data_IF_612418807339
#
_entry.id   IF_612418807339
#
_cell.length_a   1.000
_cell.length_b   1.000
_cell.length_c   1.000
_cell.angle_alpha   90.00
_cell.angle_beta   90.00
_cell.angle_gamma   90.00
#
_symmetry.space_group_name_H-M   'P 1'
#
loop_
_entity.id
_entity.type
_entity.pdbx_description
1 polymer ?
#
# COMPACT_ATOMS: atom_id res chain seq x y z
N UNK A 1 24.41 -4.78 19.57
CA UNK A 1 24.94 -4.35 18.28
C UNK A 1 24.93 -5.81 17.40
N UNK A 2 24.72 -5.87 16.14
CA UNK A 2 23.97 -5.56 15.16
C UNK A 2 23.05 -6.26 14.31
N UNK A 3 22.68 -6.34 13.26
CA UNK A 3 21.91 -5.04 12.79
C UNK A 3 20.49 -5.21 12.79
N UNK A 4 19.17 -4.32 12.70
CA UNK A 4 17.50 -4.62 12.20
C UNK A 4 17.59 -4.02 11.28
N UNK A 5 17.56 -4.84 10.18
CA UNK A 5 17.39 -4.06 9.21
C UNK A 5 15.64 -4.46 8.68
N UNK A 6 14.82 -3.47 8.90
CA UNK A 6 13.31 -2.80 8.59
C UNK A 6 13.23 -2.91 7.25
N UNK A 7 13.66 -2.94 6.08
CA UNK A 7 12.62 -2.22 5.42
C UNK A 7 11.59 -1.82 5.46
N UNK A 8 11.80 -0.30 5.45
CA UNK A 8 10.53 0.68 5.90
C UNK A 8 9.26 0.60 4.80
N UNK A 9 8.21 0.84 5.41
CA UNK A 9 6.82 0.88 4.81
C UNK A 9 7.13 2.13 4.09
N UNK A 10 8.41 2.74 4.05
CA UNK A 10 8.53 4.55 3.28
C UNK A 10 9.45 4.20 2.10
N UNK A 11 9.54 4.50 0.49
CA UNK A 11 10.22 5.40 -0.51
C UNK A 11 10.71 6.15 0.40
N UNK A 12 12.18 6.17 1.27
CA UNK A 12 12.91 7.18 1.51
C UNK A 12 13.36 8.10 0.46
N UNK A 13 13.25 7.86 -0.43
CA UNK A 13 13.88 8.81 -1.41
C UNK A 13 12.49 9.83 -1.78
N UNK A 14 11.58 9.67 -1.13
CA UNK A 14 10.31 11.09 -1.77
C UNK A 14 9.88 10.42 -2.85
N UNK A 15 10.75 9.78 -4.01
CA UNK A 15 10.21 9.44 -5.36
C UNK A 15 8.71 9.73 -5.69
N UNK A 16 7.87 9.13 -4.71
CA UNK A 16 6.85 9.21 -5.18
C UNK A 16 6.15 10.32 -5.45
N UNK A 17 6.73 11.62 -4.73
CA UNK A 17 6.33 12.97 -4.87
C UNK A 17 6.23 13.26 -6.21
N UNK A 18 7.41 12.82 -6.90
CA UNK A 18 6.78 12.84 -8.25
C UNK A 18 5.70 12.35 -9.02
N UNK A 19 4.94 11.46 -8.76
CA UNK A 19 3.89 11.33 -9.22
C UNK A 19 2.91 11.83 -8.75
N UNK A 20 2.96 13.28 -7.65
CA UNK A 20 1.89 13.58 -7.09
C UNK A 20 0.89 14.36 -7.58
N UNK A 21 -0.33 14.34 -8.27
CA UNK A 21 -1.45 15.12 -9.21
C UNK A 21 -1.66 16.48 -8.61
N UNK A 22 -1.72 16.65 -7.38
CA UNK A 22 -1.25 18.15 -6.92
C UNK A 22 0.12 18.91 -7.22
N UNK A 23 0.79 18.45 -8.06
CA UNK A 23 2.32 18.95 -8.41
C UNK A 23 2.51 19.01 -9.65
N UNK A 24 0.78 18.77 -10.77
CA UNK A 24 1.11 18.96 -12.24
C UNK A 24 0.76 20.35 -11.99
N UNK A 25 1.22 21.18 -13.48
CA UNK A 25 1.29 22.43 -13.55
C UNK A 25 -0.24 23.40 -13.67
N UNK A 26 -0.53 24.21 -13.19
CA UNK A 26 -1.75 25.27 -12.99
C UNK A 26 -2.88 25.02 -11.99
N UNK A 27 -2.02 23.98 -11.20
CA UNK A 27 -2.37 23.77 -9.81
C UNK A 27 -2.39 24.58 -8.52
N UNK A 28 -3.20 25.88 -7.99
CA UNK A 28 -2.62 26.52 -6.77
C UNK A 28 -2.68 25.37 -5.31
N UNK A 29 -0.84 25.76 -4.97
CA UNK A 29 -0.72 25.14 -3.54
C UNK A 29 -1.05 25.42 -2.67
N UNK A 30 -1.65 26.67 -2.49
CA UNK A 30 -3.20 27.22 -1.30
C UNK A 30 -3.92 26.55 -1.15
N UNK A 31 -4.47 25.49 -1.92
CA UNK A 31 -6.12 24.97 -1.83
C UNK A 31 -5.77 23.77 -0.93
N UNK A 32 -4.52 23.01 -0.56
CA UNK A 32 -3.93 22.09 -0.06
C UNK A 32 -3.79 22.53 1.36
N UNK A 33 -3.65 23.93 1.85
CA UNK A 33 -3.50 24.44 3.01
C UNK A 33 -4.47 25.29 3.41
N UNK A 34 -5.86 25.34 2.90
CA UNK A 34 -7.33 25.59 3.14
C UNK A 34 -7.75 24.93 4.28
N UNK A 35 -8.20 25.16 4.95
CA UNK A 35 -9.06 25.13 6.62
C UNK A 35 -9.92 24.37 6.67
N UNK A 36 -10.68 23.78 7.50
CA UNK A 36 -12.40 23.44 7.51
C UNK A 36 -13.10 24.79 7.67
N UNK A 37 -12.96 25.95 7.85
CA UNK A 37 -13.81 27.16 7.32
C UNK A 37 -13.84 27.69 5.88
N UNK A 38 -12.82 26.92 5.34
CA UNK A 38 -12.93 27.06 3.71
C UNK A 38 -13.38 25.89 3.06
N UNK A 39 -14.79 24.79 2.75
CA UNK A 39 -14.84 23.96 2.40
C UNK A 39 -15.16 23.72 1.39
N UNK A 40 -15.01 24.72 0.02
CA UNK A 40 -15.03 24.68 -1.28
C UNK A 40 -13.53 24.84 -1.59
N UNK A 41 -12.50 25.32 -1.10
CA UNK A 41 -10.99 24.84 -1.29
C UNK A 41 -10.93 23.39 -0.85
N UNK A 42 -11.57 22.84 0.25
CA UNK A 42 -10.93 21.56 0.97
C UNK A 42 -11.55 20.23 -0.08
N UNK A 43 -12.76 20.99 -0.74
CA UNK A 43 -13.52 19.98 -1.82
C UNK A 43 -12.82 19.65 -3.36
N UNK A 44 -12.12 20.96 -3.08
CA UNK A 44 -11.39 20.93 -4.55
C UNK A 44 -9.95 20.41 -4.53
N UNK A 45 -9.19 20.77 -3.44
CA UNK A 45 -8.06 19.80 -2.72
C UNK A 45 -8.46 18.07 -2.66
N UNK A 46 -9.51 18.00 -2.60
CA UNK A 46 -9.76 16.46 -2.36
C UNK A 46 -10.39 15.99 -3.69
N UNK A 47 -10.68 16.45 -4.34
CA UNK A 47 -11.26 16.32 -5.95
C UNK A 47 -10.00 16.14 -6.27
N UNK A 48 -8.41 16.39 -6.58
CA UNK A 48 -7.24 16.57 -7.38
C UNK A 48 -6.93 15.43 -6.40
N UNK A 49 -6.71 14.91 -4.67
CA UNK A 49 -6.20 13.21 -4.19
C UNK A 49 -7.05 12.37 -4.99
N UNK A 50 -8.54 12.84 -4.85
CA UNK A 50 -8.96 11.42 -5.37
C UNK A 50 -8.71 10.63 -6.66
N UNK A 51 -8.42 11.18 -7.90
CA UNK A 51 -6.92 10.39 -8.74
C UNK A 51 -6.18 10.70 -8.45
N UNK A 52 -5.48 10.80 -7.62
CA UNK A 52 -4.05 10.90 -6.97
C UNK A 52 -3.15 9.45 -6.76
N UNK A 53 -2.19 8.43 -7.77
CA UNK A 53 -1.90 7.52 -7.97
C UNK A 53 -1.23 7.44 -6.66
N UNK A 54 -0.88 8.37 -5.82
CA UNK A 54 0.28 8.41 -4.79
C UNK A 54 -0.65 8.72 -3.50
N UNK A 55 -1.93 8.63 -3.27
CA UNK A 55 -2.80 8.98 -1.89
C UNK A 55 -2.43 7.82 -1.20
N UNK A 56 -1.66 6.53 -1.33
CA UNK A 56 -1.42 6.08 0.36
C UNK A 56 -0.41 6.47 0.95
N UNK A 57 0.86 6.54 -0.23
CA UNK A 57 2.05 7.34 -0.02
C UNK A 57 1.94 8.70 0.84
N UNK A 58 1.50 9.50 -0.13
CA UNK A 58 1.08 10.85 0.92
C UNK A 58 0.28 10.58 2.37
N UNK A 59 -0.59 9.89 2.73
CA UNK A 59 -1.13 9.85 3.46
C UNK A 59 -0.13 9.09 5.03
N UNK A 60 0.36 8.38 4.35
CA UNK A 60 1.57 7.07 5.26
C UNK A 60 2.16 8.64 5.92
N UNK A 61 2.95 9.16 4.95
CA UNK A 61 3.57 10.19 4.98
C UNK A 61 3.11 11.30 5.55
N UNK A 62 1.91 12.08 5.51
CA UNK A 62 1.59 12.91 6.37
C UNK A 62 1.48 12.26 8.05
N UNK A 63 0.67 10.79 8.15
CA UNK A 63 0.85 10.37 9.45
C UNK A 63 1.94 10.14 10.40
N UNK A 64 2.95 10.15 9.67
CA UNK A 64 5.10 9.92 9.99
C UNK A 64 5.43 11.70 9.70
N UNK A 65 4.72 12.19 9.38
CA UNK A 65 5.84 13.27 9.66
C UNK A 65 5.02 14.79 10.45
N UNK A 66 3.71 14.03 11.22
CA UNK A 66 2.94 14.79 12.20
C UNK A 66 1.81 16.44 11.43
N UNK A 67 1.66 15.86 10.00
CA UNK A 67 0.72 17.30 9.64
C UNK A 67 -0.14 17.06 10.06
N UNK A 68 -0.25 18.49 10.69
CA UNK A 68 -1.26 19.80 11.35
C UNK A 68 -2.23 20.00 10.78
N UNK A 69 -1.88 20.32 9.89
CA UNK A 69 -2.59 21.68 9.08
C UNK A 69 -3.17 21.34 7.46
N UNK A 70 -2.39 20.64 7.01
CA UNK A 70 -2.72 20.85 5.44
C UNK A 70 -3.73 19.64 4.90
N UNK A 71 -4.36 19.98 4.18
CA UNK A 71 -5.40 18.57 3.41
C UNK A 71 -4.16 17.77 2.53
N UNK A 72 -3.96 16.30 2.98
CA UNK A 72 -3.42 15.05 2.61
C UNK A 72 -3.95 13.75 2.07
N UNK A 73 -4.11 13.86 1.01
CA UNK A 73 -4.27 12.32 0.44
C UNK A 73 -6.05 12.70 0.45
N UNK A 74 -6.56 13.52 -0.35
CA UNK A 74 -8.19 14.07 0.24
C UNK A 74 -8.86 14.32 1.53
N UNK A 75 -8.15 14.06 2.46
CA UNK A 75 -8.39 14.21 4.29
C UNK A 75 -7.59 15.66 4.95
N UNK A 76 -8.66 16.23 5.47
CA UNK A 76 -8.47 16.96 6.19
C UNK A 76 -7.48 17.06 7.66
N UNK A 77 -7.22 17.61 8.53
CA UNK A 77 -5.96 16.73 9.68
C UNK A 77 -7.42 16.10 10.53
N UNK A 78 -8.36 17.03 10.92
CA UNK A 78 -9.37 16.30 11.42
C UNK A 78 -9.85 15.08 11.29
N UNK A 79 -9.87 14.74 9.79
CA UNK A 79 -10.37 13.55 9.26
C UNK A 79 -9.27 12.65 9.48
N UNK A 80 -7.79 12.75 8.92
CA UNK A 80 -6.84 12.04 9.72
C UNK A 80 -6.54 11.65 11.20
N UNK A 81 -6.92 12.53 12.25
CA UNK A 81 -7.03 12.09 13.32
C UNK A 81 -8.47 11.57 13.91
N UNK A 82 -8.92 11.32 13.21
CA UNK A 82 -10.42 10.10 12.97
C UNK A 82 -10.21 9.15 13.36
N UNK A 83 -9.66 8.58 11.76
CA UNK A 83 -9.01 7.37 10.92
C UNK A 83 -7.68 6.63 11.91
N UNK A 84 -7.05 7.58 12.85
CA UNK A 84 -6.27 7.36 13.31
C UNK A 84 -6.51 7.02 14.90
N UNK A 85 -7.82 7.65 15.26
CA UNK A 85 -7.63 7.21 16.55
C UNK A 85 -8.61 5.96 16.40
N UNK A 86 -9.73 6.02 15.27
CA UNK A 86 -10.62 4.78 15.06
C UNK A 86 -9.74 3.21 15.19
N UNK A 87 -8.37 3.52 14.23
CA UNK A 87 -7.43 2.27 14.59
C UNK A 87 -6.69 2.69 15.47
N UNK A 88 -6.74 3.04 16.61
CA UNK A 88 -5.63 3.18 17.66
C UNK A 88 -4.50 3.03 17.30
N UNK A 89 -4.21 3.98 16.92
CA UNK A 89 -2.82 4.59 16.62
C UNK A 89 -2.22 4.02 15.11
N UNK A 90 -2.78 2.94 14.64
CA UNK A 90 -2.38 1.62 14.00
C UNK A 90 -2.07 2.34 12.67
N UNK A 91 -1.30 3.25 11.83
CA UNK A 91 -1.19 4.30 10.44
C UNK A 91 -1.63 2.69 9.32
N UNK A 92 -0.53 1.84 9.85
CA UNK A 92 -1.50 0.90 8.08
C UNK A 92 -3.16 0.73 8.24
N UNK A 93 -3.72 0.96 9.27
CA UNK A 93 -4.96 0.13 9.17
C UNK A 93 -5.59 1.91 8.89
N UNK A 94 -5.34 2.92 9.40
CA UNK A 94 -5.58 3.97 9.23
C UNK A 94 -5.82 4.27 8.12
N UNK A 95 -4.29 4.23 7.38
CA UNK A 95 -4.66 4.54 5.93
C UNK A 95 -5.66 3.53 5.29
N UNK A 96 -5.42 2.71 5.43
CA UNK A 96 -6.31 1.23 4.25
C UNK A 96 -8.10 2.13 4.55
N UNK A 97 -8.48 2.46 5.80
CA UNK A 97 -10.04 2.88 6.23
C UNK A 97 -10.15 3.62 5.52
N UNK A 98 -9.15 4.73 5.39
CA UNK A 98 -9.27 6.08 4.78
C UNK A 98 -9.44 6.26 3.23
N UNK A 99 -8.67 4.99 2.83
CA UNK A 99 -8.21 5.23 1.33
C UNK A 99 -9.33 4.05 0.77
N UNK A 100 -9.85 3.24 1.37
CA UNK A 100 -10.89 1.77 1.24
C UNK A 100 -10.06 1.18 0.65
N UNK A 101 -8.30 0.68 0.52
CA UNK A 101 -7.27 0.31 -0.15
C UNK A 101 -6.98 -1.08 0.72
N UNK A 102 -7.50 -2.38 0.48
CA UNK A 102 -6.81 -3.55 1.21
C UNK A 102 -6.13 -4.14 0.96
N UNK A 103 -5.07 -3.28 -0.33
CA UNK A 103 -3.68 -3.72 -0.74
C UNK A 103 -2.80 -3.29 0.59
N UNK A 104 -3.10 -2.41 1.28
CA UNK A 104 -2.09 -1.50 2.06
C UNK A 104 -1.76 -1.90 3.26
N UNK A 105 -3.04 -3.15 3.86
CA UNK A 105 -2.81 -4.22 4.85
C UNK A 105 -2.36 -5.44 4.31
N UNK A 106 -2.73 -5.66 2.94
CA UNK A 106 -1.76 -6.88 2.98
C UNK A 106 -0.52 -7.26 2.74
N UNK A 107 -0.04 -5.68 2.04
CA UNK A 107 1.28 -5.26 2.24
C UNK A 107 1.88 -5.54 3.78
N UNK A 108 1.25 -4.85 4.65
CA UNK A 108 1.93 -4.59 6.05
C UNK A 108 2.33 -5.64 6.69
N UNK A 109 1.36 -6.48 6.45
CA UNK A 109 1.04 -8.14 6.82
C UNK A 109 2.22 -8.62 6.11
N UNK A 110 2.19 -8.76 4.89
CA UNK A 110 3.28 -9.40 3.70
C UNK A 110 4.74 -8.82 4.53
N UNK A 111 4.90 -7.76 4.94
CA UNK A 111 6.39 -7.15 5.13
C UNK A 111 6.55 -8.08 6.74
N UNK A 112 5.46 -7.94 7.38
CA UNK A 112 5.44 -8.28 8.70
C UNK A 112 5.75 -10.08 9.02
N UNK A 113 5.61 -10.58 7.84
CA UNK A 113 5.90 -11.96 7.83
C UNK A 113 6.20 -13.09 6.94
N UNK A 114 7.36 -12.28 6.35
CA UNK A 114 8.28 -12.61 5.65
C UNK A 114 9.60 -12.54 5.96
N UNK A 115 10.91 -12.85 5.78
CA UNK A 115 12.08 -13.26 5.42
C UNK A 115 12.91 -13.88 4.27
N UNK A 116 14.03 -13.07 4.28
CA UNK A 116 14.77 -13.38 2.74
C UNK A 116 15.95 -14.54 3.11
N UNK A 117 15.88 -15.39 1.92
CA UNK A 117 16.91 -16.45 2.03
C UNK A 117 17.42 -16.98 0.58
N UNK A 118 18.77 -16.69 0.53
CA UNK A 118 19.22 -17.36 -0.54
C UNK A 118 18.52 -16.92 -1.67
N UNK A 119 17.99 -15.63 -1.98
CA UNK A 119 17.25 -15.11 -2.96
C UNK A 119 15.74 -15.75 -3.00
N UNK A 120 15.13 -16.08 -2.18
CA UNK A 120 13.92 -16.30 -1.90
C UNK A 120 13.16 -16.12 -0.69
N UNK A 121 12.14 -15.42 -1.15
CA UNK A 121 11.28 -14.55 0.60
C UNK A 121 10.48 -15.92 1.12
N UNK A 122 10.88 -16.22 2.22
CA UNK A 122 9.83 -17.06 2.73
C UNK A 122 8.81 -16.59 3.40
N UNK A 123 7.65 -17.12 4.17
CA UNK A 123 6.95 -17.09 4.60
C UNK A 123 7.03 -17.31 5.98
N UNK A 124 6.30 -16.76 7.46
CA UNK A 124 7.20 -17.00 8.23
C UNK A 124 5.96 -17.33 9.09
N UNK A 125 4.42 -17.77 9.07
CA UNK A 125 3.28 -17.33 9.85
C UNK A 125 3.10 -19.15 9.79
N UNK A 126 2.60 -19.41 10.66
CA UNK A 126 1.77 -21.28 10.49
C UNK A 126 0.85 -21.23 9.39
N UNK A 127 0.11 -19.86 9.30
CA UNK A 127 -1.10 -20.00 8.78
C UNK A 127 -0.85 -19.57 7.14
N UNK A 128 -1.55 -20.38 6.36
CA UNK A 128 -1.44 -20.20 5.22
C UNK A 128 -2.68 -19.52 4.48
N UNK A 129 -3.65 -18.97 5.26
CA UNK A 129 -4.46 -18.34 5.13
C UNK A 129 -4.57 -17.11 5.72
N UNK A 130 -5.05 -16.10 5.59
CA UNK A 130 -5.14 -15.09 6.48
C UNK A 130 -6.35 -14.31 5.86
N UNK A 131 -7.17 -14.05 7.04
CA UNK A 131 -8.61 -13.10 6.70
C UNK A 131 -8.80 -11.71 7.03
N UNK A 132 -8.54 -11.13 6.28
CA UNK A 132 -8.66 -9.00 5.88
C UNK A 132 -10.08 -8.80 5.91
N UNK A 133 -10.31 -8.05 6.29
CA UNK A 133 -12.09 -7.47 6.71
C UNK A 133 -12.68 -8.65 6.50
N UNK A 134 -13.03 -9.60 6.97
CA UNK A 134 -13.87 -10.96 6.62
C UNK A 134 -13.94 -11.33 5.58
N UNK A 135 -12.44 -11.06 4.36
CA UNK A 135 -12.17 -11.81 2.99
C UNK A 135 -10.97 -12.66 3.36
N UNK A 136 -11.29 -13.99 3.16
CA UNK A 136 -9.86 -14.99 3.31
C UNK A 136 -8.80 -14.97 1.98
N UNK A 137 -7.86 -14.73 2.74
CA UNK A 137 -6.31 -14.46 1.00
C UNK A 137 -5.62 -15.59 1.33
N UNK A 138 -5.19 -16.36 0.05
CA UNK A 138 -4.06 -17.70 0.52
C UNK A 138 -2.84 -16.56 0.78
N UNK A 139 -1.95 -17.06 1.53
CA UNK A 139 -0.71 -16.67 1.41
C UNK A 139 0.32 -15.93 0.23
N UNK A 140 -0.09 -16.90 -0.93
CA UNK A 140 0.39 -16.80 -2.27
C UNK A 140 -0.73 -15.60 -2.67
N UNK A 141 -1.83 -15.53 -2.91
CA UNK A 141 -2.56 -14.07 -3.36
C UNK A 141 -2.68 -13.27 -2.48
N UNK A 142 -1.84 -13.44 -1.18
CA UNK A 142 -1.80 -11.99 -0.12
C UNK A 142 -0.22 -11.59 -0.51
N UNK A 143 0.73 -12.00 -0.78
CA UNK A 143 2.08 -11.57 -1.53
C UNK A 143 1.93 -11.75 -3.20
N UNK A 144 1.18 -12.11 -3.89
CA UNK A 144 0.60 -11.32 -5.24
C UNK A 144 0.81 -9.77 -5.40
N UNK A 145 -0.53 -9.82 -4.29
CA UNK A 145 -1.21 -7.94 -4.26
C UNK A 145 -0.53 -7.46 -3.78
N UNK A 146 0.86 -7.90 -2.63
CA UNK A 146 1.41 -7.16 -1.77
C UNK A 146 2.67 -6.74 -2.99
N UNK A 147 2.93 -7.25 -3.75
CA UNK A 147 4.60 -7.24 -4.62
C UNK A 147 3.94 -6.71 -5.98
N UNK A 148 2.57 -6.74 -6.81
CA UNK A 148 2.43 -6.63 -7.80
C UNK A 148 1.23 -5.82 -7.85
N UNK A 149 0.60 -5.16 -6.74
CA UNK A 149 -0.14 -3.70 -6.69
C UNK A 149 -1.21 -4.20 -7.07
N UNK A 150 -1.83 -5.71 -7.72
CA UNK A 150 -3.08 -5.75 -8.57
C UNK A 150 -3.58 -7.22 -8.02
N UNK A 151 -4.99 -7.49 -8.00
CA UNK A 151 -5.81 -8.49 -7.70
C UNK A 151 -5.24 -9.77 -8.99
N UNK A 152 -4.78 -10.67 -8.57
CA UNK A 152 -4.51 -11.76 -9.68
C UNK A 152 -5.51 -12.68 -10.17
N UNK A 153 -5.26 -12.96 -11.41
CA UNK A 153 -5.99 -13.33 -11.92
C UNK A 153 -6.11 -15.34 -11.79
N UNK A 154 -7.14 -15.72 -11.27
CA UNK A 154 -6.96 -17.17 -10.99
C UNK A 154 -6.31 -17.40 -9.50
N UNK A 155 -5.72 -18.62 -9.72
CA UNK A 155 -5.04 -19.79 -8.73
C UNK A 155 -3.43 -18.98 -8.84
N UNK A 156 -2.83 -18.09 -7.86
CA UNK A 156 -1.55 -18.13 -7.75
C UNK A 156 -0.69 -19.22 -7.59
N UNK A 157 0.47 -19.66 -7.94
CA UNK A 157 1.37 -20.67 -8.07
C UNK A 157 2.44 -19.88 -7.82
N UNK A 158 3.45 -21.10 -7.08
CA UNK A 158 5.04 -21.37 -7.17
C UNK A 158 5.75 -21.56 -8.28
N UNK A 159 6.64 -20.78 -8.51
CA UNK A 159 7.86 -21.52 -10.04
C UNK A 159 8.82 -22.02 -9.59
N UNK A 160 9.09 -22.04 -7.43
CA UNK A 160 10.44 -22.78 -7.82
C UNK A 160 9.77 -23.64 -6.47
N UNK A 161 10.68 -25.07 -6.45
CA UNK A 161 10.28 -25.75 -5.76
C UNK A 161 10.45 -25.09 -3.76
N UNK A 162 11.29 -24.64 -3.49
CA UNK A 162 11.59 -23.68 -2.22
C UNK A 162 10.15 -23.76 -1.33
N UNK A 163 10.11 -24.38 -0.43
CA UNK A 163 8.66 -24.31 0.61
C UNK A 163 8.32 -22.88 1.29
N UNK A 164 7.48 -22.89 1.53
CA UNK A 164 6.74 -21.16 2.16
C UNK A 164 7.29 -20.20 1.08
N UNK A 165 8.16 -20.39 -0.27
CA UNK A 165 8.53 -19.09 -1.06
C UNK A 165 7.32 -18.26 -1.71
N UNK A 166 7.56 -17.07 -0.92
CA UNK A 166 6.10 -15.83 -1.20
C UNK A 166 7.02 -14.53 -2.40
N UNK A 167 7.95 -15.44 -2.57
CA UNK A 167 8.49 -13.94 -3.59
C UNK A 167 8.27 -13.92 -4.78
N UNK A 168 8.24 -12.25 -5.07
CA UNK A 168 7.62 -11.81 -6.57
C UNK A 168 8.23 -12.55 -7.45
N UNK A 169 9.31 -12.64 -8.02
CA UNK A 169 10.36 -13.32 -9.22
C UNK A 169 9.70 -15.47 -9.06
N UNK A 170 8.91 -15.71 -7.53
CA UNK A 170 8.82 -16.87 -7.21
C UNK A 170 7.26 -17.28 -7.76
N UNK A 171 6.18 -16.26 -7.68
CA UNK A 171 4.77 -16.20 -7.85
C UNK A 171 3.98 -16.25 -9.06
N UNK A 172 3.10 -16.64 -9.72
CA UNK A 172 2.78 -15.96 -11.16
C UNK A 172 1.19 -16.53 -10.69
N UNK A 173 0.47 -15.86 -11.21
CA UNK A 173 -1.18 -15.58 -11.47
C UNK A 173 -1.18 -17.06 -12.73
N UNK A 174 -2.83 -16.73 -13.13
CA UNK A 174 -3.21 -18.01 -14.59
C UNK A 174 -2.79 -17.05 -15.91
N UNK A 175 -2.87 -15.59 -15.59
CA UNK A 175 -2.96 -14.97 -16.75
C UNK A 175 -1.35 -14.62 -17.58
N UNK A 176 -0.12 -14.52 -16.00
CA UNK A 176 1.10 -14.70 -16.45
C UNK A 176 1.83 -16.11 -17.54
N UNK A 177 1.25 -17.28 -16.41
CA UNK A 177 1.28 -18.24 -16.74
C UNK A 177 0.75 -18.92 -18.24
N UNK A 178 -0.27 -18.43 -18.67
CA UNK A 178 -1.05 -18.48 -19.98
C UNK A 178 -0.42 -17.59 -21.43
N UNK A 179 -0.14 -16.11 -20.39
CA UNK A 179 1.04 -15.67 -21.46
C UNK A 179 1.80 -16.09 -22.20
N UNK A 180 3.14 -16.81 -21.18
CA UNK A 180 4.10 -17.37 -21.28
C UNK A 180 4.17 -18.82 -22.10
N UNK A 181 2.87 -19.63 -21.56
CA UNK A 181 2.79 -20.49 -22.90
C UNK A 181 2.39 -19.93 -24.40
N UNK A 182 2.21 -18.99 -24.70
CA UNK A 182 1.73 -18.19 -26.03
C UNK A 182 3.33 -17.77 -26.85
N UNK A 183 4.24 -17.88 -25.29
CA UNK A 183 5.52 -17.23 -26.18
C UNK A 183 6.28 -18.53 -26.25
N UNK A 184 6.39 -19.55 -25.96
CA UNK A 184 7.02 -20.75 -26.01
C UNK A 184 6.79 -21.46 -26.60
N UNK A 185 5.27 -21.14 -27.57
CA UNK A 185 5.10 -22.05 -28.68
C UNK A 185 4.78 -21.64 -29.99
#
# INVERSE_FOLDING_TARGET
MTIRTLTRLTDTTGAWKQSAACAANGIDPDIFHAGEREPRLVDEARTICEGCPVRVACLTAAYTEGDSWSVRGGLTSRQRLYYLRKNEQHIPRAVADATDDVSVLLKHIYEQHTRQRGGHVLWTDTRHFINVRNKPYTVHQLAFIALYGVTPVGQVQRMCDVEDCVGQRCLTDRRQRDLAKRLTA
#
